data_IF_753402250677
#
_entry.id   IF_753402250677
#
_cell.length_a   1.000
_cell.length_b   1.000
_cell.length_c   1.000
_cell.angle_alpha   90.00
_cell.angle_beta   90.00
_cell.angle_gamma   90.00
#
_symmetry.space_group_name_H-M   'P 1'
#
loop_
_entity.id
_entity.type
_entity.pdbx_description
1 polymer ?
#
# COMPACT_ATOMS: atom_id res chain seq x y z
N UNK A 1 -6.90 -14.87 9.33
CA UNK A 1 -7.11 -14.03 8.07
C UNK A 1 -8.11 -13.46 8.23
N UNK A 2 -8.65 -12.60 7.65
CA UNK A 2 -9.95 -11.61 7.80
C UNK A 2 -10.75 -11.77 6.56
N UNK A 3 -12.09 -12.23 6.27
CA UNK A 3 -12.76 -12.25 5.05
C UNK A 3 -14.61 -11.55 5.32
N UNK A 4 -14.41 -10.73 4.36
CA UNK A 4 -15.50 -10.07 4.58
C UNK A 4 -16.96 -10.53 3.43
N UNK A 5 -17.57 -10.81 3.61
CA UNK A 5 -18.67 -11.41 2.55
C UNK A 5 -20.24 -10.50 2.77
N UNK A 6 -20.32 -9.97 1.68
CA UNK A 6 -21.55 -8.89 1.64
C UNK A 6 -21.82 -8.20 2.27
N UNK A 7 -20.85 -7.44 3.09
CA UNK A 7 -21.06 -6.94 4.19
C UNK A 7 -21.82 -5.83 4.09
N UNK A 8 -23.04 -5.27 4.69
CA UNK A 8 -23.60 -3.89 4.67
C UNK A 8 -24.28 -3.47 6.19
N UNK A 9 -23.48 -2.07 6.06
CA UNK A 9 -24.53 -1.80 7.38
C UNK A 9 -25.24 -0.26 7.11
N UNK A 10 -26.37 -0.59 7.53
CA UNK A 10 -27.30 0.45 7.72
C UNK A 10 -27.86 0.86 9.21
N UNK A 11 -27.78 2.16 9.43
CA UNK A 11 -28.39 3.02 10.67
C UNK A 11 -29.48 3.78 10.59
N UNK A 12 -30.49 3.18 11.32
CA UNK A 12 -31.74 4.26 11.50
C UNK A 12 -32.43 3.02 12.43
N UNK A 13 -34.15 3.13 12.41
CA UNK A 13 -35.15 1.91 13.45
C UNK A 13 -35.13 1.52 12.45
N UNK A 14 -35.11 -0.20 12.28
CA UNK A 14 -35.28 -1.25 11.74
C UNK A 14 -34.35 -1.02 10.75
N UNK A 15 -33.26 -1.23 10.87
CA UNK A 15 -32.20 -0.95 9.47
C UNK A 15 -32.71 -2.28 8.88
N UNK A 16 -32.90 -3.68 8.44
CA UNK A 16 -33.06 -4.20 7.99
C UNK A 16 -34.01 -4.20 6.15
N UNK A 17 -35.49 -3.03 7.07
CA UNK A 17 -35.79 -2.60 5.85
C UNK A 17 -35.49 -1.82 4.46
N UNK A 18 -34.98 -1.25 4.95
CA UNK A 18 -33.36 -0.56 3.79
C UNK A 18 -32.88 -0.92 2.92
N UNK A 19 -32.82 -2.91 3.15
CA UNK A 19 -31.77 -3.48 2.63
C UNK A 19 -32.35 -3.74 1.49
N UNK A 20 -33.48 -4.04 1.31
CA UNK A 20 -34.48 -4.27 0.11
C UNK A 20 -34.28 -2.96 -1.12
N UNK A 21 -34.26 -1.43 -0.45
CA UNK A 21 -33.74 -0.12 -1.39
C UNK A 21 -32.62 -0.47 -1.74
N UNK A 22 -31.78 -0.81 -0.64
CA UNK A 22 -30.23 -0.77 -1.62
C UNK A 22 -30.15 -1.91 -2.49
N UNK A 23 -30.77 -3.11 -2.43
CA UNK A 23 -30.88 -4.16 -3.90
C UNK A 23 -31.60 -3.71 -4.75
N UNK A 24 -32.63 -2.80 -5.11
CA UNK A 24 -33.31 -2.17 -5.64
C UNK A 24 -32.30 -1.23 -6.84
N UNK A 25 -30.89 -0.88 -5.83
CA UNK A 25 -29.97 0.03 -6.38
C UNK A 25 -30.39 1.79 -6.10
N UNK A 26 -31.34 1.86 -5.45
CA UNK A 26 -31.30 3.22 -4.41
C UNK A 26 -30.21 4.08 -3.98
N UNK A 27 -30.07 5.40 -4.32
CA UNK A 27 -29.02 5.76 -3.91
C UNK A 27 -28.68 6.37 -2.27
N UNK A 28 -27.72 6.37 -1.30
CA UNK A 28 -27.48 6.52 -0.40
C UNK A 28 -28.50 8.04 0.16
N UNK A 29 -28.43 9.23 -0.67
CA UNK A 29 -29.00 9.99 -0.10
C UNK A 29 -30.68 10.00 -0.08
N UNK A 30 -31.57 8.84 -1.35
CA UNK A 30 -32.49 9.04 -1.18
C UNK A 30 -33.10 8.22 -0.60
N UNK A 31 -32.37 6.88 0.16
CA UNK A 31 -32.87 6.07 1.12
C UNK A 31 -33.20 7.12 2.37
N UNK A 32 -31.51 8.19 2.49
CA UNK A 32 -32.03 9.12 4.13
C UNK A 32 -33.59 9.83 3.76
N UNK A 33 -33.60 10.56 2.55
CA UNK A 33 -34.58 11.29 2.39
C UNK A 33 -35.80 10.69 2.41
N UNK A 34 -36.05 9.30 2.12
CA UNK A 34 -37.48 8.27 1.89
C UNK A 34 -37.70 7.95 3.29
N UNK A 35 -36.46 7.44 4.36
CA UNK A 35 -36.73 6.95 5.23
C UNK A 35 -35.91 6.88 6.50
N UNK A 36 -35.15 8.11 6.36
CA UNK A 36 -34.74 8.29 7.57
C UNK A 36 -33.20 7.44 7.59
N UNK A 37 -33.06 6.80 7.26
CA UNK A 37 -31.58 5.45 7.09
C UNK A 37 -30.99 5.86 6.69
N UNK A 38 -29.46 5.56 7.39
CA UNK A 38 -28.27 5.72 7.02
C UNK A 38 -27.51 4.75 6.46
N UNK A 39 -27.17 5.05 5.27
CA UNK A 39 -26.00 3.83 4.81
C UNK A 39 -24.79 3.99 4.92
N UNK A 40 -24.15 3.16 5.91
CA UNK A 40 -22.63 3.11 6.14
C UNK A 40 -21.20 2.21 5.69
N UNK A 41 -22.30 1.66 5.18
CA UNK A 41 -21.51 0.29 4.55
C UNK A 41 -22.45 -0.41 3.31
N UNK A 42 -22.25 -0.85 2.12
CA UNK A 42 -23.65 -1.38 1.16
C UNK A 42 -22.54 -2.60 0.40
N UNK A 43 -22.99 -3.54 0.81
CA UNK A 43 -22.30 -5.13 -0.07
C UNK A 43 -20.52 -4.73 -0.40
N UNK A 44 -20.04 -4.94 0.84
CA UNK A 44 -18.50 -4.73 0.55
C UNK A 44 -17.94 -6.31 1.01
N UNK A 45 -17.41 -6.72 -0.49
CA UNK A 45 -16.85 -7.95 -0.18
C UNK A 45 -15.30 -7.87 -0.19
N UNK A 46 -14.45 -8.24 0.63
CA UNK A 46 -12.93 -8.93 0.19
C UNK A 46 -12.46 -10.13 1.44
N UNK A 47 -11.16 -10.06 0.80
CA UNK A 47 -9.98 -10.99 1.86
C UNK A 47 -8.50 -10.39 1.75
N UNK A 48 -8.06 -10.20 3.01
CA UNK A 48 -6.85 -9.89 3.81
C UNK A 48 -6.28 -11.04 3.82
N UNK A 49 -4.94 -10.58 3.01
CA UNK A 49 -3.64 -11.59 2.80
C UNK A 49 -3.22 -12.30 4.43
N UNK A 50 -2.64 -12.50 5.21
CA UNK A 50 -1.50 -12.78 6.43
C UNK A 50 -0.18 -12.05 5.41
N UNK A 51 0.19 -10.98 6.79
CA UNK A 51 0.98 -10.22 6.40
C UNK A 51 1.01 -9.01 5.31
N UNK A 52 -0.43 -9.09 5.01
CA UNK A 52 -0.63 -7.77 4.29
C UNK A 52 -1.14 -6.34 4.84
N UNK A 53 -0.14 -5.25 4.31
CA UNK A 53 -0.71 -3.99 4.98
C UNK A 53 -1.99 -3.49 3.94
N UNK A 54 -2.91 -3.81 3.92
CA UNK A 54 -4.46 -3.03 3.34
C UNK A 54 -5.05 -1.55 3.79
N UNK A 55 -4.99 -1.09 2.88
CA UNK A 55 -5.49 0.40 3.36
C UNK A 55 -6.61 0.56 2.46
N UNK A 56 -7.73 1.47 3.51
CA UNK A 56 -9.14 1.68 3.27
C UNK A 56 -8.77 2.94 3.10
N UNK A 57 -9.17 3.80 2.23
CA UNK A 57 -9.34 4.92 1.11
C UNK A 57 -10.47 5.80 1.49
N UNK A 58 -10.54 6.91 0.97
CA UNK A 58 -12.16 7.58 0.31
C UNK A 58 -12.10 8.93 1.42
N UNK A 59 -12.96 9.81 0.85
CA UNK A 59 -13.41 11.22 1.54
C UNK A 59 -14.46 10.73 3.16
N UNK A 60 -14.38 11.69 3.82
CA UNK A 60 -14.94 11.90 5.23
C UNK A 60 -16.93 11.30 4.43
N UNK A 61 -17.20 10.41 5.65
CA UNK A 61 -18.62 9.96 5.16
C UNK A 61 -19.04 9.13 4.65
N UNK A 62 -17.30 8.26 3.66
CA UNK A 62 -17.79 7.18 2.84
C UNK A 62 -17.92 5.72 3.28
N UNK A 63 -17.86 5.57 4.55
CA UNK A 63 -18.06 4.23 5.58
C UNK A 63 -16.79 3.82 5.98
N UNK A 64 -15.61 4.31 5.60
CA UNK A 64 -14.48 3.56 6.24
C UNK A 64 -14.38 2.62 7.50
N UNK A 65 -14.59 4.08 8.60
CA UNK A 65 -14.03 3.64 10.07
C UNK A 65 -15.26 2.63 10.45
N UNK A 66 -16.82 3.12 9.84
CA UNK A 66 -17.70 1.68 9.59
C UNK A 66 -17.02 0.26 9.29
N UNK A 67 -16.83 0.39 8.08
CA UNK A 67 -16.33 -0.79 7.45
C UNK A 67 -15.34 -1.60 8.50
N UNK A 68 -13.83 -1.09 8.98
CA UNK A 68 -13.25 -1.55 9.82
C UNK A 68 -14.38 -1.66 11.48
N UNK A 69 -15.25 -0.99 12.32
CA UNK A 69 -15.36 -1.34 13.15
C UNK A 69 -16.43 -2.70 12.96
N UNK A 70 -17.19 -3.13 11.93
CA UNK A 70 -17.65 -4.34 11.27
C UNK A 70 -17.06 -5.05 11.92
N UNK A 71 -15.44 -5.27 11.01
CA UNK A 71 -14.90 -6.28 10.98
C UNK A 71 -14.15 -6.92 12.56
N UNK A 72 -14.36 -5.48 13.34
CA UNK A 72 -14.01 -6.02 14.78
C UNK A 72 -15.73 -6.27 15.83
N UNK A 73 -16.81 -6.39 14.69
CA UNK A 73 -18.26 -6.17 15.55
C UNK A 73 -18.46 -5.44 16.80
N UNK A 74 -17.30 -4.14 16.59
CA UNK A 74 -17.85 -3.08 17.33
C UNK A 74 -19.25 -2.30 17.01
N UNK A 75 -19.19 -2.59 15.65
CA UNK A 75 -20.83 -2.10 15.14
C UNK A 75 -21.30 -3.59 14.49
N UNK A 76 -22.54 -4.03 14.64
CA UNK A 76 -22.89 -5.28 14.46
C UNK A 76 -23.57 -4.69 12.85
N UNK A 77 -22.91 -5.34 12.04
CA UNK A 77 -23.34 -5.46 10.57
C UNK A 77 -24.92 -5.58 10.28
N UNK A 78 -25.40 -5.39 9.62
CA UNK A 78 -26.55 -4.89 9.01
C UNK A 78 -26.85 -6.69 8.39
N UNK A 79 -26.03 -6.50 7.74
CA UNK A 79 -26.21 -8.28 6.66
C UNK A 79 -24.67 -8.12 6.60
N UNK A 80 -24.76 -9.78 5.18
CA UNK A 80 -23.32 -9.76 5.62
C UNK A 80 -22.35 -11.01 6.36
N UNK A 81 -21.36 -11.28 6.24
CA UNK A 81 -20.84 -11.75 7.09
C UNK A 81 -19.11 -11.13 7.12
N UNK A 82 -18.26 -11.57 8.38
CA UNK A 82 -17.12 -11.26 9.07
C UNK A 82 -16.57 -12.84 9.56
N UNK A 83 -15.66 -13.40 8.73
CA UNK A 83 -15.37 -14.67 8.74
C UNK A 83 -13.41 -14.37 9.33
N UNK A 84 -13.15 -14.93 10.77
CA UNK A 84 -11.79 -15.26 10.70
C UNK A 84 -11.30 -16.31 10.93
N UNK A 85 -10.20 -17.12 10.05
CA UNK A 85 -9.84 -17.55 9.79
C UNK A 85 -8.51 -17.94 10.93
N UNK A 86 -8.59 -18.27 11.68
CA UNK A 86 -7.43 -18.99 12.45
C UNK A 86 -6.62 -20.31 12.78
N UNK A 87 -5.21 -20.20 13.12
CA UNK A 87 -4.94 -22.05 13.17
C UNK A 87 -5.89 -22.86 13.50
N UNK A 88 -7.02 -22.42 14.56
CA UNK A 88 -8.00 -23.70 14.75
C UNK A 88 -9.04 -23.80 14.01
N UNK A 89 -9.59 -22.78 12.88
CA UNK A 89 -10.35 -22.95 11.92
C UNK A 89 -11.04 -21.33 11.94
N UNK A 90 -11.99 -21.72 11.02
CA UNK A 90 -12.64 -20.27 10.24
C UNK A 90 -14.07 -19.86 11.96
N UNK A 91 -14.16 -18.72 12.28
CA UNK A 91 -14.95 -17.41 13.23
C UNK A 91 -15.64 -17.43 12.17
N UNK A 92 -16.95 -17.03 12.23
CA UNK A 92 -18.08 -16.00 12.07
C UNK A 92 -17.79 -14.57 13.02
N UNK A 93 -17.61 -14.13 12.88
CA UNK A 93 -17.19 -13.10 13.58
C UNK A 93 -18.82 -12.11 14.49
N UNK A 94 -19.85 -12.34 13.17
CA UNK A 94 -20.57 -12.05 13.39
C UNK A 94 -21.74 -12.53 14.01
N UNK A 95 -21.82 -13.95 14.24
CA UNK A 95 -22.36 -15.03 14.80
C UNK A 95 -21.70 -15.63 16.49
N UNK A 96 -20.79 -15.08 16.90
CA UNK A 96 -19.87 -15.28 17.91
C UNK A 96 -20.54 -14.98 19.25
N UNK A 97 -20.33 -15.51 20.44
CA UNK A 97 -20.64 -15.71 21.63
C UNK A 97 -20.04 -14.47 22.03
N UNK A 98 -20.48 -13.66 23.08
CA UNK A 98 -19.81 -12.18 23.75
C UNK A 98 -18.28 -13.21 24.57
N UNK A 99 -18.12 -14.14 24.71
CA UNK A 99 -17.00 -15.00 25.15
C UNK A 99 -16.13 -14.85 23.98
N UNK A 100 -16.40 -15.47 22.90
CA UNK A 100 -15.69 -15.65 21.60
C UNK A 100 -15.28 -14.25 21.28
N UNK A 101 -15.96 -13.49 21.19
CA UNK A 101 -15.75 -11.91 20.83
C UNK A 101 -14.35 -11.55 21.88
N UNK A 102 -14.48 -11.75 23.26
CA UNK A 102 -13.62 -10.92 23.70
C UNK A 102 -12.08 -11.92 23.58
N UNK A 103 -11.91 -13.22 23.25
CA UNK A 103 -10.59 -13.51 23.00
C UNK A 103 -10.07 -13.35 21.76
N UNK A 104 -11.37 -12.83 20.05
CA UNK A 104 -10.75 -12.65 19.07
C UNK A 104 -10.04 -11.31 19.51
N UNK A 105 -10.94 -10.54 20.15
CA UNK A 105 -10.26 -9.05 20.73
C UNK A 105 -8.87 -8.81 21.29
N UNK A 106 -9.13 -9.60 22.27
CA UNK A 106 -7.78 -9.99 23.01
C UNK A 106 -6.32 -10.43 22.48
N UNK A 107 -6.76 -11.62 21.08
CA UNK A 107 -5.49 -12.53 21.39
C UNK A 107 -5.41 -12.27 19.46
N UNK A 108 -6.35 -11.97 18.75
CA UNK A 108 -6.17 -12.09 17.20
C UNK A 108 -6.36 -11.07 16.35
N UNK A 109 -7.23 -9.67 17.37
CA UNK A 109 -7.50 -8.48 16.39
C UNK A 109 -7.19 -7.71 17.72
N UNK A 110 -6.25 -6.50 16.94
CA UNK A 110 -6.13 -5.51 18.19
C UNK A 110 -6.32 -3.68 16.71
N UNK A 111 -6.88 -2.78 17.80
CA UNK A 111 -7.45 -1.80 17.19
C UNK A 111 -7.00 -0.35 17.45
N UNK A 112 -6.56 0.49 16.76
CA UNK A 112 -6.19 1.23 17.19
C UNK A 112 -7.24 2.93 16.58
N UNK A 113 -7.49 3.51 17.43
CA UNK A 113 -9.19 4.41 17.24
C UNK A 113 -8.18 5.77 16.65
N UNK A 114 -8.87 6.66 15.85
CA UNK A 114 -8.72 7.51 15.89
C UNK A 114 -9.01 8.88 17.00
N UNK A 115 -9.35 8.68 17.63
CA UNK A 115 -9.76 9.13 18.96
C UNK A 115 -8.75 7.92 20.53
N UNK A 116 -7.62 8.15 20.69
CA UNK A 116 -6.67 7.42 21.04
C UNK A 116 -7.46 6.56 22.01
N UNK A 117 -8.90 6.29 22.78
CA UNK A 117 -9.13 6.24 23.79
C UNK A 117 -8.26 5.31 25.06
N UNK A 118 -7.44 6.69 25.55
CA UNK A 118 -6.86 5.83 26.27
C UNK A 118 -7.30 6.37 27.55
N UNK A 119 -6.86 5.75 28.60
CA UNK A 119 -7.47 5.28 30.47
C UNK A 119 -7.44 6.55 30.95
N UNK A 120 -7.61 7.66 31.44
CA UNK A 120 -7.33 8.52 31.91
C UNK A 120 -6.73 8.54 33.53
N UNK A 121 -7.19 7.74 34.10
CA UNK A 121 -7.41 7.45 35.43
C UNK A 121 -5.98 6.49 35.57
N UNK A 122 -5.11 5.80 34.25
CA UNK A 122 -4.13 5.00 34.44
C UNK A 122 -3.48 5.53 34.38
N UNK A 123 -2.06 4.91 34.26
CA UNK A 123 -0.62 5.79 33.36
C UNK A 123 -0.38 5.12 32.34
N UNK A 124 0.55 5.57 31.61
CA UNK A 124 0.86 5.27 29.84
C UNK A 124 1.16 3.58 30.30
N UNK A 125 2.03 3.59 30.88
CA UNK A 125 2.20 1.63 30.91
C UNK A 125 1.31 1.07 31.21
N UNK A 126 0.32 1.47 32.21
CA UNK A 126 -1.07 0.78 32.39
C UNK A 126 -1.95 0.68 31.40
N UNK A 127 -1.44 1.91 30.33
CA UNK A 127 -2.95 1.95 29.23
C UNK A 127 -1.88 1.01 27.88
N UNK A 128 -1.01 1.00 28.09
CA UNK A 128 -0.06 0.16 27.13
C UNK A 128 -0.64 -0.99 27.19
N UNK A 129 -0.39 -2.03 28.69
CA UNK A 129 -0.54 -3.12 29.04
C UNK A 129 -1.68 -3.91 29.67
N UNK A 130 -3.22 -3.04 29.51
CA UNK A 130 -3.82 -2.92 29.43
C UNK A 130 -4.62 -4.39 29.00
N UNK A 131 -4.48 -4.52 27.37
CA UNK A 131 -5.14 -6.05 26.95
C UNK A 131 -4.26 -7.37 27.20
N UNK A 132 -3.28 -6.80 27.79
CA UNK A 132 -2.40 -7.83 28.38
C UNK A 132 -3.12 -8.23 29.66
N UNK A 133 -3.45 -7.14 30.43
CA UNK A 133 -4.06 -7.47 31.62
C UNK A 133 -5.40 -8.37 31.62
N UNK A 134 -6.53 -7.97 30.70
CA UNK A 134 -7.55 -8.77 30.46
C UNK A 134 -7.07 -10.47 29.79
N UNK A 135 -6.16 -10.10 29.45
CA UNK A 135 -5.71 -11.83 28.98
C UNK A 135 -5.09 -12.65 30.13
N UNK A 136 -4.51 -11.89 31.40
CA UNK A 136 -4.50 -12.30 32.48
C UNK A 136 -2.66 -13.07 32.44
N UNK A 137 -2.07 -12.27 31.86
CA UNK A 137 -0.62 -12.04 31.80
C UNK A 137 0.11 -11.79 33.13
N UNK A 138 1.02 -12.21 33.66
CA UNK A 138 1.51 -12.38 34.66
C UNK A 138 2.00 -10.69 34.68
N UNK A 139 1.94 -10.04 35.85
CA UNK A 139 2.62 -8.69 36.12
C UNK A 139 3.72 -8.33 35.66
N UNK A 140 4.64 -9.09 35.64
CA UNK A 140 5.89 -8.46 35.35
C UNK A 140 6.40 -9.04 33.85
N UNK A 141 5.46 -9.87 33.23
CA UNK A 141 6.27 -9.88 31.93
C UNK A 141 4.85 -8.84 30.72
N UNK A 142 3.70 -8.32 31.66
CA UNK A 142 3.12 -7.24 31.08
C UNK A 142 4.14 -5.95 31.38
N UNK A 143 4.48 -5.69 32.16
CA UNK A 143 5.53 -4.47 32.26
C UNK A 143 6.62 -4.63 31.32
N UNK A 144 7.14 -5.39 31.13
CA UNK A 144 8.40 -5.89 30.14
C UNK A 144 8.10 -5.38 28.95
N UNK A 145 6.82 -6.30 28.52
CA UNK A 145 6.02 -5.57 26.85
C UNK A 145 5.63 -4.52 26.77
N UNK A 146 4.90 -4.03 27.67
CA UNK A 146 4.76 -2.54 27.85
C UNK A 146 5.84 -1.14 27.66
N UNK A 147 6.74 -1.90 28.54
CA UNK A 147 8.31 -0.80 28.14
C UNK A 147 8.74 -0.54 27.05
N UNK A 148 8.98 -2.46 26.75
CA UNK A 148 9.52 -2.27 24.85
C UNK A 148 8.57 -2.28 24.03
N UNK A 149 6.92 -1.80 23.94
CA UNK A 149 6.31 -1.32 23.21
C UNK A 149 5.98 -0.01 23.69
N UNK A 150 6.60 0.68 24.36
CA UNK A 150 7.10 2.21 24.19
C UNK A 150 8.37 2.70 23.93
N UNK A 151 9.11 1.76 23.60
CA UNK A 151 10.24 2.17 23.29
C UNK A 151 10.62 2.19 21.58
N UNK A 152 9.82 1.20 20.95
CA UNK A 152 9.22 1.20 20.02
C UNK A 152 8.74 2.78 19.32
N UNK A 153 8.01 3.08 20.21
CA UNK A 153 7.33 4.07 19.60
C UNK A 153 8.01 5.47 19.92
N UNK A 154 9.20 5.47 20.55
CA UNK A 154 10.16 6.56 21.51
C UNK A 154 9.29 7.05 22.26
N UNK A 155 8.61 6.61 23.20
CA UNK A 155 8.06 6.82 24.43
C UNK A 155 8.46 6.47 26.11
N UNK A 156 9.97 5.61 25.44
CA UNK A 156 11.14 4.88 26.40
C UNK A 156 11.15 6.10 27.70
N UNK A 157 10.70 5.89 28.86
CA UNK A 157 11.02 6.59 30.12
C UNK A 157 9.48 6.91 30.35
N UNK A 158 8.17 7.35 29.85
CA UNK A 158 7.58 8.06 29.93
C UNK A 158 6.39 7.09 30.71
N UNK A 159 6.90 5.66 31.34
CA UNK A 159 5.41 4.82 31.17
C UNK A 159 5.07 5.01 32.80
N UNK A 160 5.34 5.60 33.70
CA UNK A 160 4.75 6.25 34.52
C UNK A 160 3.71 7.69 34.71
N UNK A 161 4.45 8.10 34.00
CA UNK A 161 4.04 9.34 33.53
C UNK A 161 1.94 8.98 33.06
N UNK A 162 1.05 10.27 33.72
CA UNK A 162 -0.28 10.28 33.13
C UNK A 162 -0.70 10.82 31.87
N UNK A 163 -1.57 10.87 30.87
CA UNK A 163 -2.19 10.60 29.83
C UNK A 163 -2.16 12.13 29.69
N UNK A 164 -2.52 12.62 30.83
CA UNK A 164 -3.14 14.19 30.75
C UNK A 164 -1.73 15.12 30.83
N UNK A 165 -0.12 14.30 30.99
CA UNK A 165 0.92 14.80 30.79
C UNK A 165 1.43 15.16 29.69
N UNK A 166 0.90 14.00 28.78
CA UNK A 166 1.38 13.77 27.15
C UNK A 166 0.58 15.16 26.11
N UNK A 167 1.37 15.35 25.20
CA UNK A 167 0.54 16.04 23.98
C UNK A 167 -0.56 15.15 23.32
N UNK A 168 -0.86 15.61 22.10
CA UNK A 168 -1.82 14.80 21.76
C UNK A 168 -1.01 14.03 20.73
N UNK A 169 0.03 14.16 20.08
CA UNK A 169 0.67 13.23 19.46
C UNK A 169 1.56 11.68 20.52
N UNK A 170 1.70 12.44 21.42
CA UNK A 170 2.32 11.08 22.33
C UNK A 170 0.80 10.44 23.03
N UNK A 171 0.43 10.57 23.05
CA UNK A 171 -0.88 10.14 23.33
C UNK A 171 -1.34 9.43 22.24
N UNK A 172 -1.58 9.59 20.76
CA UNK A 172 -1.70 8.78 19.83
C UNK A 172 -0.04 7.49 20.02
N UNK A 173 0.98 7.72 19.96
CA UNK A 173 1.70 7.01 19.59
C UNK A 173 1.92 5.92 21.13
N UNK A 174 1.02 6.01 22.22
CA UNK A 174 0.68 5.11 23.55
C UNK A 174 -0.83 4.43 22.97
N UNK A 175 -1.63 4.96 22.08
CA UNK A 175 -2.39 3.77 21.61
C UNK A 175 -2.34 3.10 20.49
N UNK A 176 -0.52 3.37 19.92
CA UNK A 176 -0.24 2.88 18.99
C UNK A 176 0.81 1.27 19.79
N UNK A 177 1.34 2.08 20.37
CA UNK A 177 2.00 1.09 21.68
C UNK A 177 1.09 -0.25 22.47
N UNK A 178 0.15 0.45 23.02
CA UNK A 178 -1.04 -0.51 23.35
C UNK A 178 -1.43 -1.41 22.49
N UNK A 179 -1.94 -1.69 21.01
CA UNK A 179 -1.58 -2.28 20.21
C UNK A 179 -0.49 -2.96 19.67
N UNK A 180 0.76 -2.56 19.76
CA UNK A 180 1.90 -3.11 19.43
C UNK A 180 2.00 -4.62 20.58
N UNK A 181 1.92 -4.03 22.21
CA UNK A 181 2.23 -4.54 23.45
C UNK A 181 1.04 -6.35 23.01
N UNK A 182 0.22 -6.16 22.77
CA UNK A 182 -0.32 -7.56 21.80
C UNK A 182 0.20 -7.96 21.47
N UNK A 183 0.52 -9.70 21.34
CA UNK A 183 0.75 -10.18 19.87
C UNK A 183 -0.44 -10.60 19.07
N UNK A 184 -1.64 -10.39 18.79
CA UNK A 184 -2.33 -9.95 18.04
C UNK A 184 -1.83 -10.20 16.34
N UNK A 185 -2.49 -11.01 15.92
CA UNK A 185 -2.20 -11.43 14.45
C UNK A 185 -2.37 -9.79 13.34
N UNK A 186 -3.46 -9.61 13.87
CA UNK A 186 -4.44 -8.56 12.79
C UNK A 186 -4.29 -7.27 13.67
N UNK A 187 -4.27 -5.75 13.05
CA UNK A 187 -3.72 -4.75 13.23
C UNK A 187 -5.12 -3.92 12.78
N UNK A 188 -6.12 -3.44 12.88
CA UNK A 188 -6.82 -2.57 12.77
C UNK A 188 -6.78 -0.92 13.19
N UNK A 189 -6.40 -0.31 12.07
CA UNK A 189 -6.26 1.27 12.17
C UNK A 189 -7.11 2.63 11.59
N UNK A 190 -7.74 3.01 12.45
CA UNK A 190 -8.98 3.83 12.03
C UNK A 190 -7.88 5.34 12.26
N UNK A 191 -7.50 6.10 10.84
CA UNK A 191 -6.51 7.08 10.69
C UNK A 191 -5.56 7.41 11.81
N UNK A 192 -4.37 6.55 12.21
CA UNK A 192 -3.61 6.44 13.64
C UNK A 192 -2.37 7.23 13.21
N UNK A 193 -2.54 8.41 12.52
CA UNK A 193 -1.35 9.54 12.31
C UNK A 193 -1.83 10.86 12.02
N UNK A 194 -3.23 11.07 12.07
CA UNK A 194 -4.28 11.94 11.73
C UNK A 194 -3.89 13.42 12.71
N UNK A 195 -3.42 13.12 13.54
CA UNK A 195 -2.80 14.44 14.67
C UNK A 195 -1.20 14.26 14.82
N UNK A 196 -0.79 13.18 13.85
CA UNK A 196 1.17 13.54 14.01
C UNK A 196 1.78 14.76 13.43
N UNK A 197 2.74 15.49 13.81
CA UNK A 197 3.47 16.35 13.05
C UNK A 197 4.10 15.59 12.15
N UNK A 198 4.26 15.63 10.80
CA UNK A 198 4.57 15.48 9.25
C UNK A 198 6.12 14.33 9.33
N UNK A 199 6.94 14.85 10.12
CA UNK A 199 7.98 14.15 10.42
C UNK A 199 8.06 12.94 11.56
N UNK A 200 7.34 13.09 12.44
CA UNK A 200 6.77 12.16 13.15
C UNK A 200 6.00 11.26 13.04
N UNK A 201 5.15 11.19 11.64
CA UNK A 201 4.20 10.66 10.95
C UNK A 201 4.89 9.90 9.87
N UNK A 202 5.74 10.66 9.29
CA UNK A 202 7.10 9.46 8.66
C UNK A 202 7.60 8.41 9.32
N UNK A 203 8.14 8.88 10.26
CA UNK A 203 8.73 7.77 11.22
C UNK A 203 8.29 6.88 11.80
N UNK A 204 6.56 7.08 11.93
CA UNK A 204 6.00 6.10 12.81
C UNK A 204 5.74 5.36 11.82
N UNK A 205 5.62 5.66 10.11
CA UNK A 205 4.96 4.92 9.66
C UNK A 205 6.34 4.46 8.93
N UNK A 206 7.66 4.64 9.29
CA UNK A 206 8.17 3.47 8.85
C UNK A 206 8.76 2.39 9.74
N UNK A 207 8.49 2.42 10.55
CA UNK A 207 8.17 1.95 11.97
C UNK A 207 7.06 0.65 11.99
N UNK A 208 5.95 1.42 11.46
CA UNK A 208 4.93 -0.20 11.26
C UNK A 208 5.02 -0.79 9.91
N UNK A 209 6.26 -0.18 8.94
CA UNK A 209 6.16 -1.04 7.54
C UNK A 209 7.37 -1.87 8.00
N UNK A 210 8.25 -1.31 9.23
CA UNK A 210 9.19 -2.31 10.10
C UNK A 210 8.63 -4.05 10.48
N UNK A 211 7.84 -3.39 11.25
CA UNK A 211 6.80 -4.29 12.03
C UNK A 211 6.36 -5.28 11.62
N UNK A 212 5.68 -5.23 10.06
CA UNK A 212 5.16 -5.64 9.32
C UNK A 212 5.73 -6.54 9.00
N UNK A 213 6.92 -6.37 8.30
CA UNK A 213 8.24 -7.14 7.68
C UNK A 213 8.78 -8.06 8.40
N UNK A 214 9.53 -7.57 10.09
CA UNK A 214 9.87 -8.63 10.80
C UNK A 214 9.32 -9.70 11.75
N UNK A 215 7.80 -9.12 11.79
CA UNK A 215 6.61 -9.61 12.43
C UNK A 215 5.55 -10.23 11.75
N UNK A 216 5.21 -10.19 10.49
CA UNK A 216 4.45 -10.21 9.52
C UNK A 216 3.22 -10.30 10.02
N UNK A 217 2.85 -9.15 10.60
CA UNK A 217 1.44 -8.33 11.26
C UNK A 217 0.43 -8.24 10.14
N UNK A 218 -0.87 -8.66 10.05
CA UNK A 218 -1.63 -8.15 9.21
C UNK A 218 -2.24 -7.20 9.41
N UNK A 219 -2.25 -6.05 8.08
CA UNK A 219 -2.96 -4.43 8.90
C UNK A 219 -3.94 -3.89 8.04
N UNK A 220 -4.82 -3.27 8.52
CA UNK A 220 -5.77 -2.68 7.42
C UNK A 220 -5.67 -1.29 8.62
N UNK A 221 -5.86 0.02 7.29
CA UNK A 221 -5.54 0.99 7.98
C UNK A 221 -6.31 1.86 7.11
N UNK A 222 -6.75 2.62 7.69
CA UNK A 222 -7.68 3.68 7.54
C UNK A 222 -7.20 4.81 7.04
N UNK A 223 -7.43 5.49 5.99
CA UNK A 223 -6.41 7.12 5.79
C UNK A 223 -7.46 7.58 4.86
N UNK A 224 -7.51 9.00 4.56
CA UNK A 224 -7.99 10.00 3.28
C UNK A 224 -6.57 10.54 2.94
N UNK A 225 -5.79 9.72 3.22
CA UNK A 225 -4.36 11.01 2.47
C UNK A 225 -3.93 9.64 0.93
N UNK A 226 -3.43 10.31 0.22
CA UNK A 226 -3.46 9.42 -0.88
C UNK A 226 -2.01 9.13 -1.07
N UNK A 227 -0.82 9.90 -0.21
CA UNK A 227 0.44 9.48 -0.13
C UNK A 227 0.79 8.34 0.25
N UNK A 228 0.36 8.47 1.74
CA UNK A 228 -0.08 6.72 2.84
C UNK A 228 -0.27 5.87 2.23
N UNK A 229 -1.58 6.07 1.72
CA UNK A 229 -2.29 4.60 0.73
C UNK A 229 -0.80 4.10 0.25
N UNK A 230 -0.28 4.87 -0.78
CA UNK A 230 0.31 4.51 -2.03
C UNK A 230 1.81 4.00 -1.40
N UNK A 231 2.08 4.47 -0.11
CA UNK A 231 3.62 4.31 0.33
C UNK A 231 3.66 3.16 1.35
N UNK A 232 2.26 2.82 1.99
CA UNK A 232 2.16 2.05 3.04
C UNK A 232 1.54 0.80 2.75
N UNK A 233 0.46 0.37 1.43
CA UNK A 233 -0.16 -0.47 0.88
C UNK A 233 0.46 -1.17 -0.04
N UNK A 234 0.42 -2.04 0.29
CA UNK A 234 0.33 -3.62 -0.36
C UNK A 234 -1.19 -3.55 -1.38
N UNK A 235 -1.70 -2.91 -0.99
CA UNK A 235 -3.47 -3.20 -1.53
C UNK A 235 -3.98 -1.95 -1.24
N UNK A 236 -5.08 -1.39 -1.71
CA UNK A 236 -5.62 -0.41 -1.93
C UNK A 236 -7.43 -0.60 -2.02
N UNK A 237 -7.93 -0.86 -0.64
CA UNK A 237 -9.71 -0.11 -1.32
C UNK A 237 -9.97 1.30 -0.84
N UNK A 238 -10.57 1.73 -2.60
CA UNK A 238 -11.16 3.06 -2.21
C UNK A 238 -12.47 2.60 -2.40
N UNK A 239 -13.03 4.06 -1.18
CA UNK A 239 -14.88 3.73 -0.57
C UNK A 239 -15.45 4.60 -1.14
N UNK A 240 -16.43 5.07 -1.91
CA UNK A 240 -17.19 5.99 -2.02
C UNK A 240 -18.59 5.58 -1.84
N UNK A 241 -19.37 6.50 -0.69
CA UNK A 241 -21.21 5.87 -0.79
C UNK A 241 -21.22 4.74 0.48
N UNK A 242 -20.32 4.11 0.76
CA UNK A 242 -20.09 3.06 1.68
C UNK A 242 -19.91 1.56 0.69
N UNK A 243 -19.43 2.05 -0.35
CA UNK A 243 -18.81 0.45 -1.14
C UNK A 243 -17.43 0.80 -1.61
N UNK A 244 -17.11 0.03 -1.80
CA UNK A 244 -15.88 -0.13 -2.54
C UNK A 244 -15.56 -0.11 -3.81
N UNK A 245 -14.84 0.97 -4.63
CA UNK A 245 -15.29 1.39 -6.16
C UNK A 245 -13.77 0.79 -6.86
N UNK A 246 -13.12 0.75 -6.21
CA UNK A 246 -11.87 0.18 -6.92
C UNK A 246 -10.98 -0.31 -5.57
N UNK A 247 -10.78 -1.38 -5.85
CA UNK A 247 -9.37 -2.34 -5.22
C UNK A 247 -8.21 -2.87 -6.22
N UNK A 248 -7.12 -2.54 -5.78
CA UNK A 248 -5.72 -2.70 -6.52
C UNK A 248 -4.72 -2.45 -5.97
N UNK A 249 -3.50 -2.87 -6.12
CA UNK A 249 -1.97 -2.66 -6.27
C UNK A 249 -2.36 -1.05 -6.18
N UNK A 250 -1.18 -0.25 -5.35
CA UNK A 250 -0.84 1.36 -5.50
C UNK A 250 -0.27 1.64 -6.82
N UNK A 251 -0.21 0.79 -8.11
CA UNK A 251 0.45 1.12 -9.02
C UNK A 251 -0.82 1.00 -10.10
N UNK A 252 -2.00 -0.03 -9.88
CA UNK A 252 -2.90 -0.33 -10.55
C UNK A 252 -4.40 0.68 -10.57
N UNK A 253 -4.37 1.56 -8.83
CA UNK A 253 -5.07 2.56 -8.35
C UNK A 253 -4.67 3.93 -9.23
N UNK A 254 -2.74 4.32 -9.40
CA UNK A 254 -2.53 5.48 -10.31
C UNK A 254 -3.03 5.16 -11.59
N UNK A 255 -2.32 4.04 -12.35
CA UNK A 255 -2.22 3.78 -13.57
C UNK A 255 -4.06 3.55 -14.25
N UNK A 256 -4.42 2.80 -13.55
CA UNK A 256 -5.46 2.33 -14.50
C UNK A 256 -6.81 2.97 -13.32
N UNK A 257 -7.24 4.32 -13.10
CA UNK A 257 -8.46 4.19 -12.33
C UNK A 257 -9.87 4.22 -12.66
N UNK A 258 -10.65 3.54 -12.11
CA UNK A 258 -11.61 2.56 -12.32
C UNK A 258 -12.95 3.86 -12.30
N UNK A 259 -13.26 4.51 -11.85
CA UNK A 259 -14.10 5.84 -12.13
C UNK A 259 -13.64 7.22 -11.94
N UNK A 260 -14.36 8.16 -12.85
CA UNK A 260 -14.01 9.43 -12.45
C UNK A 260 -13.53 10.00 -10.97
N UNK A 261 -14.12 9.82 -9.71
CA UNK A 261 -14.10 9.77 -8.10
C UNK A 261 -12.26 9.20 -8.35
N UNK A 262 -12.08 8.11 -8.56
CA UNK A 262 -10.96 7.55 -8.22
C UNK A 262 -9.65 8.47 -8.77
N UNK A 263 -10.05 8.75 -10.31
CA UNK A 263 -9.22 9.72 -10.86
C UNK A 263 -8.74 11.22 -10.58
N UNK A 264 -10.01 11.43 -9.86
CA UNK A 264 -9.44 12.93 -8.89
C UNK A 264 -8.64 12.50 -8.15
N UNK A 265 -8.62 11.75 -7.32
CA UNK A 265 -7.87 11.25 -6.04
C UNK A 265 -6.60 11.46 -6.75
N UNK A 266 -6.00 10.78 -8.01
CA UNK A 266 -5.20 10.42 -8.15
C UNK A 266 -3.98 11.58 -9.05
N UNK A 267 -5.07 12.45 -9.26
CA UNK A 267 -4.83 13.76 -9.99
C UNK A 267 -2.89 14.32 -9.82
N UNK A 268 -3.50 14.54 -7.90
CA UNK A 268 -2.58 15.27 -7.67
C UNK A 268 -1.11 14.36 -6.95
N UNK A 269 -1.33 12.84 -6.99
CA UNK A 269 -0.16 12.19 -5.97
C UNK A 269 1.11 11.92 -7.11
N UNK A 270 2.08 11.57 -5.91
CA UNK A 270 3.32 11.74 -6.33
C UNK A 270 3.57 9.86 -7.04
N UNK A 271 4.08 9.75 -8.23
CA UNK A 271 4.00 8.19 -9.12
C UNK A 271 5.66 8.28 -8.71
N UNK A 272 6.18 8.61 -8.42
CA UNK A 272 7.41 8.55 -8.45
C UNK A 272 8.09 7.43 -7.62
N UNK A 273 7.46 7.27 -6.73
CA UNK A 273 7.50 6.27 -5.27
C UNK A 273 6.81 4.84 -5.63
N UNK A 274 5.58 4.82 -6.77
CA UNK A 274 5.11 3.93 -7.21
C UNK A 274 5.10 2.91 -8.20
N UNK A 275 5.09 4.01 -9.56
CA UNK A 275 5.38 3.04 -10.76
C UNK A 275 6.18 2.60 -10.65
N UNK A 276 7.01 1.31 -11.05
CA UNK A 276 8.23 0.85 -11.31
C UNK A 276 8.66 0.84 -12.72
N UNK A 277 9.91 0.62 -12.37
CA UNK A 277 10.67 0.25 -13.95
C UNK A 277 9.94 -0.44 -15.31
N UNK A 278 10.05 -1.70 -14.73
CA UNK A 278 9.15 -2.32 -15.85
C UNK A 278 7.64 -1.82 -16.10
N UNK A 279 6.54 -1.01 -15.38
CA UNK A 279 5.56 -0.36 -15.61
C UNK A 279 6.28 0.59 -17.03
N UNK A 280 7.17 1.39 -16.78
CA UNK A 280 7.28 2.31 -17.62
C UNK A 280 8.36 1.88 -18.53
N UNK A 281 9.26 0.34 -18.89
CA UNK A 281 10.03 0.25 -19.82
C UNK A 281 9.37 -0.01 -20.91
N UNK A 282 9.59 0.57 -21.84
CA UNK A 282 9.34 0.18 -23.11
C UNK A 282 9.91 -1.47 -23.36
N UNK A 283 8.83 -2.23 -23.58
CA UNK A 283 9.19 -3.68 -23.75
C UNK A 283 9.90 -3.77 -25.14
N UNK A 284 10.98 -4.91 -25.13
CA UNK A 284 11.35 -5.69 -26.61
C UNK A 284 10.55 -6.14 -27.63
N UNK A 285 11.04 -5.68 -28.40
CA UNK A 285 10.18 -6.32 -29.21
C UNK A 285 11.07 -7.92 -29.92
N UNK A 286 9.97 -8.81 -29.16
CA UNK A 286 11.04 -10.50 -29.38
C UNK A 286 10.79 -11.07 -31.05
N UNK A 287 9.93 -10.51 -31.54
CA UNK A 287 9.76 -11.28 -33.29
C UNK A 287 11.02 -10.50 -33.79
N UNK A 288 10.94 -9.11 -33.63
CA UNK A 288 12.48 -8.32 -33.98
C UNK A 288 13.92 -8.85 -33.67
N UNK A 289 13.70 -9.20 -32.30
CA UNK A 289 14.96 -9.96 -31.52
C UNK A 289 15.24 -11.04 -32.00
N UNK A 290 14.29 -12.01 -32.88
CA UNK A 290 14.50 -13.47 -32.94
C UNK A 290 14.61 -13.54 -34.17
N UNK A 291 14.12 -12.69 -35.24
CA UNK A 291 14.70 -12.42 -36.61
C UNK A 291 16.15 -11.77 -36.37
N UNK A 292 16.33 -10.96 -35.66
CA UNK A 292 18.20 -10.49 -35.94
C UNK A 292 19.05 -10.94 -35.42
N UNK A 293 18.71 -12.27 -34.11
CA UNK A 293 19.16 -13.20 -33.89
C UNK A 293 19.57 -14.31 -34.74
N UNK A 294 19.03 -15.04 -35.83
CA UNK A 294 18.96 -15.66 -36.93
C UNK A 294 19.66 -14.57 -37.78
N UNK A 295 20.04 -13.78 -38.14
CA UNK A 295 20.59 -12.44 -39.14
C UNK A 295 22.06 -12.50 -38.69
N UNK A 296 22.32 -12.25 -37.33
CA UNK A 296 23.68 -11.78 -37.00
C UNK A 296 24.34 -12.94 -36.05
N UNK A 297 23.99 -14.71 -36.50
CA UNK A 297 25.06 -15.26 -35.69
C UNK A 297 24.56 -15.58 -34.05
N UNK A 298 23.51 -14.47 -33.76
CA UNK A 298 23.71 -14.95 -31.98
C UNK A 298 23.90 -13.45 -31.33
N UNK A 299 24.19 -12.04 -32.55
CA UNK A 299 24.32 -11.32 -31.92
C UNK A 299 22.69 -9.79 -32.14
N UNK A 300 22.18 -9.78 -31.47
CA UNK A 300 20.88 -8.75 -31.32
C UNK A 300 21.68 -7.18 -31.43
N UNK A 301 20.35 -6.40 -32.36
CA UNK A 301 20.95 -4.84 -31.82
C UNK A 301 19.23 -4.59 -31.68
N UNK A 302 18.96 -4.39 -30.35
CA UNK A 302 17.93 -4.36 -29.74
C UNK A 302 16.77 -3.21 -29.88
N UNK A 303 17.65 -1.62 -30.02
CA UNK A 303 17.03 -0.42 -30.28
C UNK A 303 17.82 0.52 -30.52
N UNK A 304 17.21 1.47 -31.74
CA UNK A 304 18.27 2.45 -32.40
C UNK A 304 17.45 3.99 -31.97
N UNK A 305 18.01 4.53 -30.92
CA UNK A 305 17.31 5.43 -30.44
C UNK A 305 17.83 6.50 -31.45
N UNK A 306 17.49 8.07 -30.95
CA UNK A 306 18.26 9.09 -31.64
C UNK A 306 19.51 9.23 -31.52
N UNK A 307 19.73 8.68 -30.80
CA UNK A 307 21.55 8.48 -29.53
C UNK A 307 21.78 6.77 -30.64
N UNK A 308 22.48 6.52 -31.58
CA UNK A 308 23.50 5.73 -31.72
C UNK A 308 23.53 4.70 -30.89
N UNK A 309 22.42 3.48 -30.23
CA UNK A 309 22.94 3.22 -29.07
C UNK A 309 22.62 1.20 -29.86
N UNK A 310 23.79 0.44 -29.22
CA UNK A 310 23.79 -0.79 -29.88
C UNK A 310 23.74 -1.83 -28.68
N UNK A 311 22.45 -2.69 -27.86
CA UNK A 311 22.81 -3.50 -26.82
C UNK A 311 22.46 -5.28 -27.69
N UNK A 312 23.86 -5.36 -27.07
CA UNK A 312 23.85 -7.06 -27.63
C UNK A 312 23.83 -7.91 -26.48
N UNK A 313 22.63 -8.90 -26.55
CA UNK A 313 21.98 -10.00 -25.82
C UNK A 313 22.51 -11.20 -26.29
N UNK A 314 22.51 -12.29 -25.08
CA UNK A 314 23.05 -14.02 -25.48
C UNK A 314 21.32 -13.98 -25.97
N UNK A 315 21.61 -15.68 -25.60
CA UNK A 315 20.73 -16.85 -26.19
C UNK A 315 19.36 -16.83 -24.85
N UNK A 316 19.90 -16.38 -23.93
CA UNK A 316 19.21 -15.63 -22.26
C UNK A 316 18.42 -14.66 -22.60
N UNK A 317 18.45 -13.70 -23.22
CA UNK A 317 18.37 -12.81 -23.15
C UNK A 317 19.03 -11.80 -22.27
N UNK A 318 20.24 -12.00 -22.13
CA UNK A 318 20.98 -10.96 -21.33
C UNK A 318 22.17 -10.52 -22.01
N UNK A 319 21.90 -9.05 -21.15
CA UNK A 319 22.96 -8.03 -21.70
C UNK A 319 24.46 -8.14 -21.64
N UNK A 320 25.17 -9.03 -22.98
CA UNK A 320 26.22 -8.35 -22.67
C UNK A 320 27.50 -7.54 -23.33
N UNK A 321 26.43 -6.72 -23.79
CA UNK A 321 27.42 -5.51 -24.74
C UNK A 321 26.91 -4.71 -24.90
N UNK A 322 26.81 -2.97 -24.71
CA UNK A 322 26.29 -1.95 -25.10
C UNK A 322 27.49 -0.98 -25.55
N UNK A 323 26.84 -0.30 -26.87
CA UNK A 323 27.78 0.42 -27.52
C UNK A 323 26.83 1.48 -27.44
N UNK A 324 27.78 2.98 -27.73
CA UNK A 324 26.59 4.22 -28.23
C UNK A 324 27.93 5.12 -28.79
N UNK A 325 27.90 5.90 -29.82
CA UNK A 325 28.20 6.71 -30.31
C UNK A 325 30.04 6.04 -30.72
N UNK A 326 30.18 4.68 -30.98
CA UNK A 326 31.28 4.16 -31.77
C UNK A 326 32.32 3.50 -30.58
N UNK A 327 31.80 3.64 -30.03
CA UNK A 327 32.61 3.28 -28.43
C UNK A 327 31.26 2.18 -27.48
N UNK A 328 32.46 1.37 -26.53
CA UNK A 328 31.75 0.46 -25.46
C UNK A 328 31.35 1.16 -24.50
N UNK A 329 30.00 1.12 -24.08
CA UNK A 329 30.08 1.22 -22.73
C UNK A 329 29.82 0.45 -21.40
N UNK A 330 30.36 1.03 -20.46
CA UNK A 330 30.18 -0.35 -19.50
C UNK A 330 29.33 -0.37 -18.65
N UNK A 331 28.61 -1.38 -18.26
CA UNK A 331 27.14 -1.99 -17.94
C UNK A 331 27.43 -1.56 -16.48
N UNK A 332 26.69 -0.96 -15.48
CA UNK A 332 26.92 -0.70 -14.53
C UNK A 332 25.73 -1.24 -13.36
N UNK A 333 25.24 -1.99 -12.38
CA UNK A 333 24.14 -1.47 -11.64
C UNK A 333 23.94 -0.55 -11.02
N UNK A 334 22.39 0.28 -10.98
CA UNK A 334 22.13 1.42 -10.33
C UNK A 334 22.48 1.41 -9.06
N UNK A 335 22.84 0.38 -7.91
CA UNK A 335 23.22 0.85 -6.24
C UNK A 335 24.74 1.12 -6.61
N UNK A 336 25.31 0.63 -7.40
CA UNK A 336 26.73 1.01 -7.53
C UNK A 336 26.94 2.53 -7.99
N UNK A 337 26.22 2.81 -8.76
CA UNK A 337 25.97 4.17 -9.77
C UNK A 337 26.17 5.26 -8.12
N UNK A 338 25.19 5.07 -7.68
CA UNK A 338 24.01 5.60 -6.46
C UNK A 338 25.37 5.88 -5.35
N UNK A 339 26.10 4.94 -5.38
CA UNK A 339 27.35 5.12 -3.71
C UNK A 339 28.39 5.18 -4.52
N UNK A 340 28.68 6.26 -5.37
CA UNK A 340 29.48 6.92 -6.35
C UNK A 340 29.83 8.31 -5.51
N UNK A 341 30.91 9.00 -5.51
CA UNK A 341 30.62 10.15 -4.85
C UNK A 341 29.76 11.22 -6.10
N UNK A 342 29.34 11.85 -5.86
CA UNK A 342 28.19 12.43 -7.08
C UNK A 342 28.90 13.11 -8.04
N UNK A 343 29.17 12.51 -9.47
CA UNK A 343 29.73 13.09 -10.38
C UNK A 343 29.72 14.61 -10.36
N UNK A 344 30.65 15.42 -11.21
CA UNK A 344 30.28 16.87 -11.66
C UNK A 344 29.79 16.96 -13.31
N UNK A 345 29.96 15.88 -13.91
CA UNK A 345 28.96 15.50 -14.76
C UNK A 345 28.47 14.31 -15.21
N UNK A 346 27.45 14.02 -16.53
CA UNK A 346 27.13 13.15 -16.67
C UNK A 346 27.86 11.63 -16.89
N UNK A 347 27.44 10.66 -17.04
CA UNK A 347 28.66 9.11 -17.61
C UNK A 347 28.08 9.33 -19.08
N UNK A 348 28.96 9.09 -19.70
CA UNK A 348 28.78 8.96 -21.12
C UNK A 348 29.10 8.14 -21.98
N UNK A 349 29.51 6.97 -21.44
CA UNK A 349 30.16 5.80 -21.54
C UNK A 349 29.65 4.88 -20.63
N UNK A 350 28.87 5.22 -19.83
CA UNK A 350 28.23 4.25 -18.83
C UNK A 350 26.43 4.31 -18.89
N UNK A 351 26.40 2.61 -18.96
CA UNK A 351 24.60 2.15 -19.43
C UNK A 351 24.15 1.71 -17.96
N UNK A 352 23.27 2.46 -16.91
CA UNK A 352 23.03 2.08 -15.49
C UNK A 352 21.94 0.88 -16.58
N UNK A 353 22.12 0.04 -15.15
CA UNK A 353 20.94 -1.71 -15.08
C UNK A 353 20.51 -1.60 -13.89
N UNK A 354 18.97 -1.68 -13.87
CA UNK A 354 18.07 -1.52 -13.07
C UNK A 354 17.39 -2.28 -13.02
N UNK A 355 16.72 -3.03 -11.73
CA UNK A 355 15.66 -4.20 -11.85
C UNK A 355 14.44 -3.74 -11.77
N UNK A 356 13.27 -4.56 -12.75
CA UNK A 356 11.90 -4.41 -12.84
C UNK A 356 11.65 -3.91 -11.90
N UNK A 357 11.46 -4.04 -10.61
CA UNK A 357 10.74 -3.72 -9.31
C UNK A 357 11.02 -2.51 -8.68
N UNK A 358 12.73 -1.48 -9.23
CA UNK A 358 12.68 -0.53 -8.83
C UNK A 358 11.49 0.72 -9.15
N UNK A 359 11.14 1.21 -8.27
CA UNK A 359 10.99 2.64 -8.58
C UNK A 359 11.49 3.61 -9.58
N UNK A 360 10.62 4.54 -9.97
CA UNK A 360 10.45 5.43 -11.22
C UNK A 360 11.90 6.53 -10.49
N UNK A 361 11.56 6.58 -9.35
CA UNK A 361 12.54 7.60 -9.14
C UNK A 361 13.84 7.09 -9.01
N UNK A 362 14.37 5.58 -8.53
CA UNK A 362 15.27 5.63 -8.97
C UNK A 362 16.02 5.36 -10.86
N UNK A 363 15.25 5.30 -11.57
CA UNK A 363 15.11 5.67 -13.19
C UNK A 363 15.64 7.33 -12.92
N UNK A 364 14.88 7.77 -12.61
CA UNK A 364 15.34 9.56 -12.89
C UNK A 364 16.42 9.44 -12.30
N UNK A 365 16.95 8.57 -10.54
CA UNK A 365 18.19 8.93 -10.19
C UNK A 365 19.10 8.36 -11.51
N UNK A 366 18.82 6.97 -12.42
CA UNK A 366 19.89 7.01 -13.35
C UNK A 366 19.91 7.94 -14.42
N UNK A 367 18.72 8.39 -14.66
CA UNK A 367 19.38 9.32 -15.98
C UNK A 367 19.50 10.59 -15.48
N UNK A 368 19.75 11.27 -14.44
CA UNK A 368 20.46 12.12 -13.68
C UNK A 368 21.88 11.85 -13.76
N UNK A 369 22.41 10.30 -13.84
CA UNK A 369 23.59 10.19 -13.84
C UNK A 369 24.13 9.29 -15.19
N UNK A 370 23.64 8.83 -16.01
CA UNK A 370 23.90 8.26 -17.52
C UNK A 370 23.08 8.97 -18.48
N UNK A 371 23.67 9.73 -19.76
CA UNK A 371 23.55 9.68 -20.79
C UNK A 371 22.72 8.68 -21.73
N UNK A 372 23.03 7.43 -21.48
CA UNK A 372 22.35 5.93 -22.13
C UNK A 372 20.97 5.58 -21.55
N UNK A 373 20.57 4.96 -22.10
CA UNK A 373 19.11 4.66 -22.00
C UNK A 373 19.07 3.79 -20.78
N UNK A 374 18.24 3.47 -19.85
CA UNK A 374 18.51 2.35 -18.74
C UNK A 374 18.08 1.33 -18.86
N UNK A 375 18.60 0.50 -18.86
CA UNK A 375 18.69 -1.44 -19.12
C UNK A 375 17.32 -1.40 -17.83
N UNK A 376 16.54 -2.47 -18.36
CA UNK A 376 15.32 -2.83 -17.04
C UNK A 376 15.51 -4.35 -17.27
N UNK A 377 16.16 -5.28 -16.11
CA UNK A 377 16.37 -6.49 -16.25
C UNK A 377 15.42 -7.29 -15.01
N UNK A 378 14.86 -8.30 -15.21
CA UNK A 378 14.03 -9.17 -14.52
C UNK A 378 15.44 -9.68 -13.15
N UNK A 379 14.38 -11.00 -12.20
CA UNK A 379 14.82 -11.36 -11.45
C UNK A 379 16.35 -12.36 -11.89
N UNK A 380 16.02 -12.75 -13.05
CA UNK A 380 16.79 -13.33 -13.55
C UNK A 380 17.78 -13.25 -14.81
N UNK A 381 17.91 -11.96 -14.23
CA UNK A 381 19.39 -10.72 -15.35
C UNK A 381 18.64 -10.87 -16.59
N UNK A 382 17.75 -10.93 -16.89
CA UNK A 382 17.18 -11.17 -18.18
C UNK A 382 16.69 -9.11 -18.71
N UNK A 383 17.19 -9.06 -20.03
CA UNK A 383 16.79 -7.84 -20.46
C UNK A 383 15.06 -7.64 -21.11
N UNK A 384 14.50 -7.04 -19.98
CA UNK A 384 12.72 -7.25 -20.36
C UNK A 384 12.33 -5.55 -21.20
N UNK A 385 13.21 -4.68 -21.12
CA UNK A 385 13.11 -3.46 -21.55
C UNK A 385 13.78 -2.09 -21.39
N UNK A 386 13.71 -1.19 -22.08
CA UNK A 386 14.82 0.26 -21.82
C UNK A 386 13.60 1.58 -21.47
N UNK A 387 14.09 2.30 -20.65
CA UNK A 387 13.72 3.03 -20.05
C UNK A 387 14.76 4.54 -20.93
N UNK A 388 13.91 5.42 -21.40
CA UNK A 388 15.05 7.12 -21.83
C UNK A 388 14.25 7.84 -20.83
N UNK A 389 14.83 9.02 -21.50
CA UNK A 389 13.95 10.72 -20.54
C UNK A 389 12.13 10.37 -21.41
N UNK A 390 12.31 9.67 -22.54
CA UNK A 390 10.79 10.10 -22.73
C UNK A 390 10.03 9.12 -21.75
N UNK A 391 10.21 8.28 -21.86
CA UNK A 391 9.26 7.57 -21.24
C UNK A 391 9.08 7.57 -19.62
N UNK A 392 10.09 8.54 -18.76
CA UNK A 392 10.01 8.71 -17.60
C UNK A 392 9.41 10.10 -17.36
N UNK A 393 9.37 11.21 -18.51
CA UNK A 393 8.86 12.22 -18.49
C UNK A 393 7.44 12.14 -18.56
N UNK A 394 6.73 11.07 -19.58
CA UNK A 394 5.37 10.72 -19.72
C UNK A 394 4.81 10.67 -18.97
N UNK A 395 5.42 9.04 -18.30
CA UNK A 395 4.85 8.10 -16.76
C UNK A 395 4.83 9.31 -15.79
N UNK A 396 5.54 10.62 -15.68
CA UNK A 396 5.19 11.06 -14.53
C UNK A 396 4.17 12.11 -15.13
N UNK A 397 3.69 12.84 -16.17
CA UNK A 397 2.70 13.58 -16.57
C UNK A 397 1.43 13.01 -16.73
N UNK A 398 1.06 11.56 -17.28
CA UNK A 398 0.12 10.80 -17.65
C UNK A 398 -0.36 9.92 -15.82
N UNK A 399 0.53 9.93 -15.30
CA UNK A 399 0.59 8.80 -14.47
C UNK A 399 0.07 7.35 -14.91
N UNK A 400 -0.01 6.75 -16.24
CA UNK A 400 -0.12 6.03 -16.37
C UNK A 400 1.40 4.80 -17.31
N UNK A 401 0.88 3.46 -16.86
CA UNK A 401 1.83 2.66 -18.02
C UNK A 401 1.13 2.47 -19.27
N UNK A 402 2.17 1.87 -19.69
CA UNK A 402 1.92 1.69 -21.70
C UNK A 402 0.42 1.12 -22.48
N UNK A 403 -0.18 -0.03 -21.26
CA UNK A 403 -1.26 -0.59 -21.87
C UNK A 403 -2.39 0.34 -22.27
N UNK A 404 -1.80 1.37 -22.08
CA UNK A 404 -2.65 3.25 -22.70
C UNK A 404 -2.59 3.64 -24.27
N UNK A 405 -1.14 3.45 -24.65
CA UNK A 405 -0.60 3.49 -25.45
C UNK A 405 -0.96 2.80 -27.07
N UNK A 406 -1.34 2.17 -26.50
CA UNK A 406 -1.33 1.40 -28.13
C UNK A 406 -3.03 1.46 -28.56
N UNK A 407 -3.78 2.41 -28.11
CA UNK A 407 -5.39 3.20 -28.52
C UNK A 407 -4.97 3.71 -29.33
N UNK A 408 -4.21 5.06 -29.61
CA UNK A 408 -4.22 5.60 -30.34
C UNK A 408 -2.82 5.91 -32.03
N UNK A 409 -2.49 4.83 -32.15
CA UNK A 409 -1.29 4.89 -33.19
C UNK A 409 -1.29 3.74 -33.96
N UNK A 410 -2.83 3.73 -34.32
CA UNK A 410 -3.34 2.91 -35.47
C UNK A 410 -4.06 4.17 -36.58
N UNK A 411 -3.32 4.60 -37.19
CA UNK A 411 -3.52 4.99 -38.60
C UNK A 411 -2.73 6.48 -39.04
N UNK A 412 -1.40 6.29 -39.92
CA UNK A 412 -0.98 7.06 -41.05
C UNK A 412 -0.72 6.14 -42.36
N UNK A 413 -1.52 5.75 -43.20
CA UNK A 413 -1.10 5.16 -43.99
C UNK A 413 -0.15 6.56 -44.83
N UNK A 414 0.80 5.37 -45.61
CA UNK A 414 0.86 6.39 -46.97
C UNK A 414 2.92 5.57 -47.14
#
# INVERSE_FOLDING_TARGET
>A
MIRAEHLSKIFGPNPTSALELLEQGQSKDHIRESSGHVVGVNDVSFRLKRGEFFVIMGLSGSGKSTLLRCLNRLIPPTAGRVVLETDEGEIDVGAASARQLRDIRTRHLTMVFQRFGLLPHRSVRDNVAYGLEIQGVDRGQRIERADRALDLVGLGGWGPSRTSELSGGMQQRVGLARALATEAEVMLMDEPFSALDPLIKMQMQQEIIKLQNDLGKTIVFITHDLDEALRLGDRIAIMEDGRVVQLGTPERILTNPATAYVADFVEHADPTHVITARTVSVELDHDRVDELRREAGGRVIVHRTQADVEIVIDADDRVREVRADGGRAELVPIDTLLAEEAPTSRYRDRAAVVRADRPLRTLLEARNLCNLPVLVIDHDERLIGLVTEREIIYSIIEKRGRDAMNGDDVEAAA
#
